data_IF_867509771546
#
_entry.id   IF_867509771546
#
_cell.length_a   1.000
_cell.length_b   1.000
_cell.length_c   1.000
_cell.angle_alpha   90.00
_cell.angle_beta   90.00
_cell.angle_gamma   90.00
#
_symmetry.space_group_name_H-M   'P 1'
#
loop_
_entity.id
_entity.type
_entity.pdbx_description
1 polymer ?
#
# COMPACT_ATOMS: atom_id res chain seq x y z
N UNK A 1 -8.88 19.50 -0.27
CA UNK A 1 -10.24 18.69 -0.03
C UNK A 1 -10.83 18.01 0.94
N UNK A 2 -12.28 18.42 0.97
CA UNK A 2 -13.07 17.85 2.20
C UNK A 2 -13.58 16.56 1.51
N UNK A 3 -12.61 15.79 2.59
CA UNK A 3 -12.45 14.65 3.08
C UNK A 3 -13.85 14.25 3.76
N UNK A 4 -14.75 13.39 2.42
CA UNK A 4 -16.03 12.85 2.80
C UNK A 4 -15.53 12.67 4.42
N UNK A 5 -16.84 12.73 5.37
CA UNK A 5 -16.88 11.41 6.56
C UNK A 5 -17.12 10.00 6.23
N UNK A 6 -16.43 9.19 6.58
CA UNK A 6 -16.64 7.65 6.03
C UNK A 6 -17.28 7.24 7.62
N UNK A 7 -18.15 6.37 7.88
CA UNK A 7 -18.53 5.58 9.16
C UNK A 7 -17.54 4.95 9.50
N UNK A 8 -16.18 4.29 8.70
CA UNK A 8 -15.10 3.28 9.31
C UNK A 8 -14.32 4.12 8.43
N UNK A 9 -13.25 4.05 9.60
CA UNK A 9 -11.72 3.94 8.58
C UNK A 9 -11.94 3.15 6.83
N UNK A 10 -11.06 3.80 6.03
CA UNK A 10 -10.34 3.12 4.84
C UNK A 10 -9.11 3.61 4.43
N UNK A 11 -8.35 2.42 3.70
CA UNK A 11 -7.59 2.92 3.06
C UNK A 11 -7.99 3.74 1.72
N UNK A 12 -7.53 5.09 1.28
CA UNK A 12 -8.15 5.94 0.49
C UNK A 12 -6.80 6.24 -0.11
N UNK A 13 -5.76 6.21 -0.26
CA UNK A 13 -4.78 6.76 -0.59
C UNK A 13 -3.80 6.01 -0.47
N UNK A 14 -2.13 6.01 -1.60
CA UNK A 14 -0.73 6.11 -1.13
C UNK A 14 -0.16 6.95 -1.90
N UNK A 15 1.11 7.15 -1.62
CA UNK A 15 1.97 7.91 -2.70
C UNK A 15 3.30 6.77 -3.01
N UNK A 16 3.84 7.67 -4.19
CA UNK A 16 4.77 7.27 -5.00
C UNK A 16 6.20 7.98 -4.82
N UNK A 17 7.26 7.46 -4.13
CA UNK A 17 8.28 8.56 -4.42
C UNK A 17 8.94 8.50 -5.58
N UNK A 18 8.86 9.62 -6.39
CA UNK A 18 9.10 9.83 -7.86
C UNK A 18 10.86 11.39 -7.67
N UNK A 19 11.52 11.21 -8.94
CA UNK A 19 12.41 12.19 -9.25
C UNK A 19 11.87 13.64 -8.98
N UNK A 20 10.52 13.52 -10.00
CA UNK A 20 10.23 14.97 -10.29
C UNK A 20 8.74 14.60 -10.51
N UNK A 21 7.81 15.00 -9.45
CA UNK A 21 6.21 14.84 -8.98
C UNK A 21 5.52 15.46 -10.22
N UNK A 22 6.30 16.63 -10.95
CA UNK A 22 4.93 17.19 -11.77
C UNK A 22 5.38 16.92 -13.13
N UNK A 23 6.62 16.29 -13.45
CA UNK A 23 7.19 15.31 -14.54
C UNK A 23 6.42 13.82 -14.68
N UNK A 24 6.36 13.26 -13.90
CA UNK A 24 5.93 11.99 -13.47
C UNK A 24 4.06 12.23 -13.50
N UNK A 25 4.07 13.03 -13.17
CA UNK A 25 2.12 13.26 -12.98
C UNK A 25 1.78 13.78 -14.56
N UNK A 26 2.40 14.56 -15.15
CA UNK A 26 2.34 15.12 -16.60
C UNK A 26 2.44 13.50 -17.30
N UNK A 27 3.51 12.80 -17.52
CA UNK A 27 3.55 11.58 -18.16
C UNK A 27 2.43 10.90 -17.34
N UNK A 28 1.87 10.23 -16.07
CA UNK A 28 0.47 9.75 -15.98
C UNK A 28 -0.34 10.10 -16.91
N UNK A 29 -0.67 11.63 -17.14
CA UNK A 29 -1.84 11.94 -18.04
C UNK A 29 -1.55 11.42 -19.27
N UNK A 30 -0.66 11.98 -19.91
CA UNK A 30 -0.28 11.56 -21.43
C UNK A 30 -0.46 9.81 -21.62
N UNK A 31 -0.15 9.04 -20.84
CA UNK A 31 -0.39 7.94 -20.38
C UNK A 31 -2.05 7.02 -20.43
N UNK A 32 -2.99 8.41 -19.98
CA UNK A 32 -4.56 8.21 -20.05
C UNK A 32 -4.74 8.15 -18.61
N UNK A 33 -4.03 8.34 -17.48
CA UNK A 33 -4.28 8.24 -16.06
C UNK A 33 -5.39 9.29 -15.73
N UNK A 34 -6.58 9.56 -15.09
CA UNK A 34 -7.42 10.54 -14.49
C UNK A 34 -6.62 11.25 -13.05
N UNK A 35 -6.68 13.08 -13.73
CA UNK A 35 -5.93 13.84 -12.62
C UNK A 35 -6.49 13.87 -11.78
N UNK A 36 -6.67 14.16 -10.54
CA UNK A 36 -7.30 14.77 -9.61
C UNK A 36 -6.94 16.47 -9.53
N UNK A 37 -7.80 17.22 -9.84
CA UNK A 37 -7.86 18.37 -9.11
C UNK A 37 -7.30 19.01 -8.23
N UNK A 38 -6.16 19.37 -8.23
CA UNK A 38 -5.68 19.69 -6.64
C UNK A 38 -5.78 21.36 -6.64
N UNK A 39 -6.46 21.79 -5.87
CA UNK A 39 -6.83 23.19 -5.15
C UNK A 39 -5.53 23.30 -4.13
N UNK A 40 -4.12 23.70 -4.30
CA UNK A 40 -3.59 23.95 -3.05
C UNK A 40 -3.98 25.61 -2.48
N UNK A 41 -3.80 25.97 -1.35
CA UNK A 41 -4.19 26.76 -1.05
C UNK A 41 -2.25 27.84 -1.08
N UNK A 42 -3.02 29.34 -0.74
CA UNK A 42 -1.81 29.70 -0.93
C UNK A 42 -1.15 29.25 0.90
N UNK A 43 0.56 28.58 0.41
CA UNK A 43 1.62 28.11 0.99
C UNK A 43 1.31 26.82 1.64
N UNK A 44 0.27 26.02 1.22
CA UNK A 44 0.16 24.56 1.12
C UNK A 44 0.81 24.16 0.17
N UNK A 45 1.58 22.81 0.41
CA UNK A 45 2.47 22.34 -0.97
C UNK A 45 0.88 21.51 -2.20
N UNK A 46 1.90 21.80 -3.57
CA UNK A 46 0.91 21.26 -4.31
C UNK A 46 1.11 19.44 -4.98
N UNK A 47 0.80 18.68 -4.07
CA UNK A 47 0.99 17.25 -4.35
C UNK A 47 0.62 16.90 -5.53
N UNK A 48 0.89 16.41 -6.90
CA UNK A 48 -0.37 16.09 -7.98
C UNK A 48 -0.70 14.39 -7.79
N UNK A 49 -1.75 14.24 -7.89
CA UNK A 49 -2.19 12.91 -7.42
C UNK A 49 -3.47 12.24 -9.00
N UNK A 50 -3.61 11.19 -9.09
CA UNK A 50 -4.12 10.57 -10.11
C UNK A 50 -4.84 9.52 -9.45
N UNK A 51 -6.25 9.27 -9.82
CA UNK A 51 -6.86 7.87 -9.80
C UNK A 51 -6.35 6.70 -9.47
N UNK A 52 -6.54 5.81 -8.84
CA UNK A 52 -6.10 4.26 -8.71
C UNK A 52 -7.00 3.22 -8.84
N UNK A 53 -7.07 2.11 -8.12
CA UNK A 53 -7.73 1.33 -8.17
C UNK A 53 -9.40 1.63 -7.11
N UNK A 54 -10.58 1.64 -7.32
CA UNK A 54 -11.75 2.52 -7.01
C UNK A 54 -11.91 3.73 -6.94
N UNK A 55 -11.87 4.56 -6.20
CA UNK A 55 -12.12 5.47 -5.35
C UNK A 55 -10.80 5.81 -4.79
N UNK A 56 -9.61 5.30 -4.69
CA UNK A 56 -8.28 5.61 -4.30
C UNK A 56 -7.35 6.41 -4.70
N UNK A 57 -6.57 7.38 -4.12
CA UNK A 57 -5.61 8.05 -5.15
C UNK A 57 -4.15 7.67 -4.89
N UNK A 58 -3.25 8.38 -6.23
CA UNK A 58 -2.38 7.81 -5.89
C UNK A 58 -1.40 9.39 -6.15
N UNK A 59 -0.41 9.72 -4.98
CA UNK A 59 0.21 10.92 -5.49
C UNK A 59 1.63 10.58 -5.69
N UNK A 60 1.96 11.53 -6.06
CA UNK A 60 3.28 11.82 -6.63
C UNK A 60 4.15 12.53 -5.36
N UNK A 61 5.35 11.99 -5.14
CA UNK A 61 5.86 12.88 -3.86
C UNK A 61 7.39 12.90 -4.56
N UNK A 62 8.01 13.98 -4.62
CA UNK A 62 9.34 14.43 -5.01
C UNK A 62 10.40 15.01 -3.51
N UNK A 63 9.79 14.92 -2.26
CA UNK A 63 10.30 15.91 -1.41
C UNK A 63 9.91 14.88 -0.23
N UNK A 64 10.97 14.24 0.06
CA UNK A 64 11.27 13.22 1.27
C UNK A 64 12.54 12.76 1.82
N UNK A 65 13.46 13.42 1.51
CA UNK A 65 14.82 13.61 2.48
C UNK A 65 15.02 14.68 3.11
N UNK A 66 15.67 15.85 2.84
CA UNK A 66 16.35 16.53 3.49
C UNK A 66 15.00 18.09 4.36
N UNK A 67 14.35 18.09 2.79
CA UNK A 67 13.22 18.61 3.00
C UNK A 67 11.81 17.90 2.65
N UNK A 68 11.34 17.31 3.98
CA UNK A 68 9.67 16.59 3.34
C UNK A 68 8.26 17.59 3.61
N UNK A 69 7.61 16.69 3.01
CA UNK A 69 6.01 17.25 2.82
C UNK A 69 5.62 17.19 4.48
N UNK A 70 5.97 16.52 5.05
CA UNK A 70 5.81 16.61 6.70
C UNK A 70 6.47 17.66 7.21
N UNK A 71 7.23 18.20 6.57
CA UNK A 71 8.00 19.86 7.13
C UNK A 71 7.46 20.85 6.64
N UNK A 72 6.41 21.15 5.90
CA UNK A 72 5.44 21.91 5.36
C UNK A 72 3.59 22.24 6.33
N UNK A 73 3.80 20.63 5.88
CA UNK A 73 1.83 20.53 6.00
C UNK A 73 2.10 19.80 7.94
N UNK A 74 2.72 19.57 8.50
CA UNK A 74 2.42 18.86 9.39
C UNK A 74 3.42 19.47 10.58
N UNK A 75 2.57 19.13 11.94
CA UNK A 75 3.10 20.00 13.25
C UNK A 75 4.14 18.34 13.92
N UNK A 76 4.87 18.78 14.31
CA UNK A 76 5.70 17.08 14.93
C UNK A 76 5.13 16.99 16.27
N UNK A 77 4.62 15.88 16.66
CA UNK A 77 4.10 15.76 18.37
C UNK A 77 4.97 15.23 19.07
N UNK A 78 5.60 16.43 19.71
CA UNK A 78 6.31 16.84 20.84
C UNK A 78 6.05 15.32 21.45
N UNK A 79 7.43 14.88 21.88
CA UNK A 79 7.42 13.35 22.62
C UNK A 79 7.72 12.24 21.98
N UNK A 80 7.66 12.47 20.55
CA UNK A 80 7.41 10.83 19.84
C UNK A 80 8.52 11.15 18.85
N UNK A 81 9.68 9.81 18.87
CA UNK A 81 10.80 9.80 18.40
C UNK A 81 9.92 9.99 16.65
N UNK A 82 10.48 10.49 15.73
CA UNK A 82 10.15 10.55 14.46
C UNK A 82 10.71 9.64 13.74
N UNK A 83 11.68 8.76 13.85
CA UNK A 83 12.52 7.95 13.66
C UNK A 83 13.06 6.42 14.18
N UNK A 84 11.39 5.79 15.10
CA UNK A 84 11.84 4.59 15.95
C UNK A 84 12.08 3.93 15.38
N UNK A 85 12.67 2.58 15.93
CA UNK A 85 13.22 1.52 15.33
C UNK A 85 12.53 0.58 14.86
N UNK A 86 12.69 -0.04 13.79
CA UNK A 86 11.39 -0.73 13.23
C UNK A 86 12.03 -2.40 13.86
N UNK A 87 10.55 -2.70 14.43
CA UNK A 87 10.15 -3.59 15.33
C UNK A 87 10.40 -5.08 14.65
N UNK A 88 10.70 -5.78 15.06
CA UNK A 88 11.61 -7.12 14.26
C UNK A 88 11.89 -7.05 13.04
N UNK A 89 12.59 -6.14 12.26
CA UNK A 89 12.90 -5.83 11.03
C UNK A 89 11.39 -5.40 10.04
N UNK A 90 10.28 -5.23 10.93
CA UNK A 90 9.16 -4.74 10.31
C UNK A 90 9.63 -3.59 9.24
N UNK A 91 9.70 -3.61 7.66
CA UNK A 91 9.11 -2.88 6.34
C UNK A 91 8.20 -3.18 5.86
N UNK A 92 7.72 -1.75 5.14
CA UNK A 92 6.75 -1.69 3.72
C UNK A 92 7.27 -2.74 3.36
N UNK A 93 5.81 -3.70 2.50
CA UNK A 93 6.40 -4.68 1.58
C UNK A 93 5.39 -4.34 0.68
N UNK A 94 4.35 -4.23 0.35
CA UNK A 94 3.60 -3.22 -0.61
C UNK A 94 2.16 -3.26 -0.19
N UNK A 95 1.10 -3.58 -0.97
CA UNK A 95 -0.51 -2.72 -0.79
C UNK A 95 -1.44 -4.21 -1.84
N UNK A 96 -2.21 -4.28 -0.94
CA UNK A 96 -3.51 -5.16 -1.81
C UNK A 96 -4.59 -4.32 -1.96
N UNK A 97 -4.96 -4.99 -3.39
CA UNK A 97 -6.32 -4.18 -3.98
C UNK A 97 -7.15 -4.82 -4.37
N UNK A 98 -8.16 -4.89 -4.29
CA UNK A 98 -9.20 -5.42 -4.92
C UNK A 98 -9.87 -5.21 -6.33
N UNK A 99 -10.20 -5.60 -7.03
CA UNK A 99 -10.11 -5.42 -8.74
C UNK A 99 -11.53 -5.35 -9.10
N UNK A 100 -12.59 -5.07 -9.51
CA UNK A 100 -13.69 -5.37 -10.38
C UNK A 100 -13.44 -7.24 -11.54
N UNK A 101 -14.47 -8.01 -11.54
CA UNK A 101 -14.17 -9.02 -12.33
C UNK A 101 -13.87 -8.71 -13.92
N UNK A 102 -12.85 -9.24 -14.39
CA UNK A 102 -12.47 -9.10 -15.66
C UNK A 102 -11.38 -7.47 -15.59
N UNK A 103 -11.18 -7.67 -14.39
CA UNK A 103 -10.47 -6.14 -14.55
C UNK A 103 -9.31 -6.01 -14.19
N UNK A 104 -7.98 -7.33 -13.89
CA UNK A 104 -6.96 -7.79 -13.78
C UNK A 104 -6.22 -7.47 -14.12
N UNK A 105 -6.42 -7.10 -15.79
CA UNK A 105 -5.79 -7.28 -16.72
C UNK A 105 -5.61 -5.79 -17.30
N UNK A 106 -6.74 -4.63 -16.79
CA UNK A 106 -6.24 -3.22 -17.60
C UNK A 106 -5.62 -2.78 -16.16
N UNK A 107 -5.76 -3.62 -14.70
CA UNK A 107 -4.68 -2.74 -13.84
C UNK A 107 -3.27 -3.02 -13.82
N UNK A 108 -3.21 -4.25 -14.41
CA UNK A 108 -1.73 -4.71 -14.73
C UNK A 108 -1.29 -3.52 -16.06
N UNK A 109 -1.79 -3.60 -16.84
CA UNK A 109 -1.72 -2.64 -17.79
C UNK A 109 -0.86 -1.16 -17.18
N UNK A 110 -2.36 -1.02 -16.75
CA UNK A 110 -2.28 0.77 -15.58
C UNK A 110 -0.89 0.91 -14.87
N UNK A 111 -0.75 -0.11 -14.26
CA UNK A 111 0.55 -0.20 -13.02
C UNK A 111 1.96 0.07 -14.05
N UNK A 112 2.14 -1.16 -15.19
CA UNK A 112 3.16 -1.12 -16.12
C UNK A 112 3.61 -0.39 -17.06
N UNK A 113 2.25 0.35 -17.43
CA UNK A 113 2.97 1.89 -18.21
C UNK A 113 3.48 2.86 -17.53
N UNK A 114 2.68 3.53 -16.39
CA UNK A 114 2.99 4.15 -15.84
C UNK A 114 4.11 3.91 -14.52
N UNK A 115 3.91 2.85 -13.86
CA UNK A 115 5.28 3.10 -12.43
C UNK A 115 6.09 1.87 -12.87
N UNK A 116 6.05 1.32 -14.12
CA UNK A 116 6.81 0.45 -14.62
C UNK A 116 7.01 -0.69 -13.94
N UNK A 117 6.03 -1.22 -13.15
CA UNK A 117 5.30 -2.37 -12.61
C UNK A 117 5.77 -4.07 -13.78
N UNK A 118 6.09 -4.71 -12.77
CA UNK A 118 5.70 -6.38 -13.70
C UNK A 118 5.59 -7.55 -13.11
N UNK A 119 4.72 -7.86 -13.68
CA UNK A 119 3.92 -9.24 -13.08
C UNK A 119 5.07 -10.41 -12.90
N UNK A 120 4.75 -10.98 -11.67
CA UNK A 120 5.64 -11.86 -10.80
C UNK A 120 5.20 -13.40 -11.63
N UNK A 121 6.08 -14.29 -11.32
CA UNK A 121 5.40 -15.81 -12.37
C UNK A 121 4.29 -15.75 -11.01
N UNK A 122 3.20 -16.36 -11.87
CA UNK A 122 2.35 -17.00 -11.03
C UNK A 122 2.45 -18.31 -9.60
N UNK A 123 3.95 -19.06 -10.14
CA UNK A 123 4.39 -19.60 -8.51
C UNK A 123 5.01 -18.78 -7.39
N UNK A 124 5.37 -17.62 -8.13
CA UNK A 124 5.78 -16.67 -6.68
C UNK A 124 4.12 -16.24 -6.22
N UNK A 125 4.56 -16.84 -4.31
CA UNK A 125 3.91 -16.56 -3.25
C UNK A 125 4.10 -15.92 -1.91
N UNK A 126 3.24 -14.50 -1.91
CA UNK A 126 3.88 -14.11 -0.69
C UNK A 126 2.63 -14.51 0.61
N UNK A 127 3.10 -14.26 1.64
CA UNK A 127 2.00 -14.39 2.74
C UNK A 127 1.11 -15.35 2.66
N UNK A 128 0.14 -15.37 3.61
CA UNK A 128 -0.67 -16.76 3.65
C UNK A 128 -2.23 -16.38 2.94
N UNK A 129 -2.34 -15.30 2.33
CA UNK A 129 -3.30 -15.09 0.76
C UNK A 129 -2.94 -15.55 -0.65
N UNK A 130 -3.32 -17.27 -0.98
CA UNK A 130 -2.90 -17.40 -1.84
C UNK A 130 -3.21 -16.87 -3.23
N UNK A 131 -4.09 -16.07 -3.66
CA UNK A 131 -4.80 -15.82 -4.74
C UNK A 131 -4.65 -14.04 -4.84
N UNK A 132 -4.64 -13.83 -6.36
CA UNK A 132 -4.14 -12.65 -6.83
C UNK A 132 -3.13 -12.28 -7.84
N UNK A 133 -2.99 -11.84 -8.35
CA UNK A 133 -1.72 -11.45 -9.30
C UNK A 133 -0.68 -10.60 -9.15
N UNK A 134 0.56 -10.77 -8.89
CA UNK A 134 1.41 -9.74 -8.34
C UNK A 134 2.60 -9.12 -9.07
N UNK A 135 2.51 -8.07 -8.78
CA UNK A 135 3.29 -6.89 -9.22
C UNK A 135 4.81 -6.90 -8.44
N UNK A 136 5.65 -6.69 -9.15
CA UNK A 136 7.22 -6.03 -8.63
C UNK A 136 7.19 -4.74 -8.84
N UNK A 137 7.92 -3.61 -8.12
CA UNK A 137 8.30 -2.75 -9.15
C UNK A 137 9.91 -3.30 -9.69
N UNK A 138 10.61 -1.82 -9.84
CA UNK A 138 11.68 -2.28 -10.60
C UNK A 138 12.92 -2.66 -9.08
N UNK A 139 12.65 -1.58 -8.32
CA UNK A 139 13.57 -1.85 -7.09
C UNK A 139 13.42 -2.98 -6.71
N UNK A 140 12.23 -3.87 -6.70
CA UNK A 140 11.73 -4.65 -5.71
C UNK A 140 11.63 -4.56 -4.34
N UNK A 141 10.69 -3.50 -4.05
CA UNK A 141 10.52 -3.02 -2.62
C UNK A 141 9.30 -2.35 -2.34
N UNK A 142 8.53 -2.99 -3.52
CA UNK A 142 7.13 -2.74 -3.38
C UNK A 142 6.17 -3.41 -4.29
N UNK A 143 5.54 -4.44 -3.51
CA UNK A 143 4.57 -5.27 -4.58
C UNK A 143 3.43 -4.56 -4.56
N UNK A 144 2.67 -5.06 -5.71
CA UNK A 144 1.10 -4.97 -5.55
C UNK A 144 0.62 -5.99 -5.47
N UNK A 145 -0.37 -6.51 -4.64
CA UNK A 145 -1.24 -7.54 -5.09
C UNK A 145 -2.50 -7.34 -5.96
N UNK A 146 -3.21 -7.64 -6.64
CA UNK A 146 -4.37 -7.28 -7.80
C UNK A 146 -5.63 -9.00 -7.22
N UNK A 147 -6.02 -8.61 -6.92
CA UNK A 147 -7.25 -9.73 -6.27
C UNK A 147 -8.73 -9.86 -6.83
N UNK A 148 -9.04 -10.38 -7.36
CA UNK A 148 -10.68 -10.57 -8.14
C UNK A 148 -11.30 -11.41 -7.17
N UNK A 149 -12.02 -10.64 -6.11
CA UNK A 149 -12.96 -11.87 -5.13
C UNK A 149 -14.07 -12.81 -6.05
N UNK A 150 -13.13 -14.03 -5.74
CA UNK A 150 -15.09 -15.01 -5.86
C UNK A 150 -16.32 -14.42 -5.82
N UNK A 151 -17.08 -14.43 -6.88
CA UNK A 151 -18.09 -13.93 -6.38
C UNK A 151 -18.94 -14.60 -5.70
N UNK A 152 -18.68 -15.66 -4.65
CA UNK A 152 -19.37 -16.08 -3.46
C UNK A 152 -18.98 -15.27 -2.43
N UNK A 153 -18.07 -14.92 -2.22
CA UNK A 153 -17.20 -14.00 -0.99
C UNK A 153 -17.82 -13.06 -1.11
N UNK A 154 -18.73 -11.95 -1.35
CA UNK A 154 -18.96 -11.07 -1.73
C UNK A 154 -20.49 -10.67 -0.68
N UNK A 155 -20.06 -10.70 0.42
CA UNK A 155 -21.36 -9.38 1.00
C UNK A 155 -21.24 -8.09 0.60
N UNK A 156 -21.60 -7.61 -0.49
CA UNK A 156 -21.83 -6.30 -0.89
C UNK A 156 -21.82 -6.22 -2.56
N UNK A 157 -21.80 -4.89 -2.68
CA UNK A 157 -21.37 -4.71 -4.52
C UNK A 157 -19.73 -4.94 -4.43
N UNK A 158 -19.45 -5.15 -5.86
CA UNK A 158 -18.08 -5.66 -6.04
C UNK A 158 -17.05 -4.65 -6.32
N UNK A 159 -17.04 -3.32 -5.43
CA UNK A 159 -16.58 -2.42 -5.16
C UNK A 159 -14.43 -2.33 -5.36
N UNK A 160 -14.08 -1.90 -6.49
CA UNK A 160 -13.16 -1.60 -6.02
C UNK A 160 -12.21 -1.16 -4.54
N UNK A 161 -11.29 -1.59 -4.63
CA UNK A 161 -11.02 -0.93 -2.70
C UNK A 161 -8.90 -0.83 -2.43
N UNK A 162 -8.45 0.01 -2.01
CA UNK A 162 -7.36 -0.46 -1.74
C UNK A 162 -7.68 -1.20 -0.22
N UNK A 163 -7.30 -2.60 -0.31
CA UNK A 163 -8.07 -3.67 0.64
C UNK A 163 -7.14 -3.67 2.15
N UNK A 164 -5.56 -3.72 1.74
CA UNK A 164 -4.49 -3.76 3.31
C UNK A 164 -3.08 -3.46 2.39
N UNK A 165 -2.25 -2.86 3.66
CA UNK A 165 -1.03 -3.19 3.62
C UNK A 165 -0.06 -4.33 4.24
N UNK A 166 0.57 -4.89 3.63
CA UNK A 166 2.01 -5.68 3.73
C UNK A 166 3.13 -4.86 4.19
N UNK A 167 3.26 -5.59 5.32
CA UNK A 167 4.87 -5.33 5.78
C UNK A 167 5.45 -7.23 5.73
N UNK A 168 6.64 -6.71 5.46
CA UNK A 168 7.75 -8.03 5.69
C UNK A 168 8.62 -8.17 6.64
N UNK A 169 9.03 -8.72 7.07
CA UNK A 169 9.32 -9.44 8.12
C UNK A 169 10.32 -10.50 8.01
N UNK A 170 11.48 -10.71 8.97
CA UNK A 170 12.20 -11.61 8.54
C UNK A 170 11.74 -13.03 9.29
N UNK A 171 11.51 -13.11 10.51
CA UNK A 171 10.64 -13.53 11.34
C UNK A 171 8.74 -13.42 11.79
N UNK A 172 8.55 -14.10 10.68
CA UNK A 172 6.69 -13.44 11.29
C UNK A 172 6.32 -14.19 12.26
N UNK A 173 6.75 -15.15 13.12
CA UNK A 173 6.06 -15.76 14.41
C UNK A 173 6.44 -15.10 15.39
N UNK A 174 7.89 -14.28 15.39
CA UNK A 174 8.27 -13.79 16.36
C UNK A 174 7.67 -12.37 16.76
N UNK A 175 7.71 -11.54 15.44
CA UNK A 175 6.80 -10.40 15.45
C UNK A 175 5.45 -10.73 15.61
N UNK A 176 4.69 -11.51 14.98
CA UNK A 176 3.14 -11.71 15.80
C UNK A 176 3.28 -11.83 17.74
N UNK A 177 4.36 -12.79 18.50
CA UNK A 177 4.18 -13.02 19.39
C UNK A 177 4.73 -11.42 19.90
N UNK A 178 5.56 -10.72 19.18
CA UNK A 178 5.59 -9.21 20.07
C UNK A 178 4.50 -8.65 19.64
N UNK A 179 3.99 -8.03 18.58
CA UNK A 179 2.60 -7.21 18.50
C UNK A 179 1.31 -8.26 19.11
N UNK A 180 1.12 -9.03 19.33
CA UNK A 180 -0.11 -10.06 20.50
C UNK A 180 0.60 -9.34 21.65
N UNK A 181 2.00 -9.20 22.48
CA UNK A 181 2.15 -8.36 23.71
C UNK A 181 1.48 -6.87 23.85
N UNK A 182 1.64 -6.31 22.11
CA UNK A 182 1.21 -5.10 22.80
C UNK A 182 -0.31 -4.49 21.81
N UNK A 183 -1.17 -5.99 22.37
CA UNK A 183 -2.48 -5.84 21.98
C UNK A 183 -2.75 -6.22 20.59
N UNK A 184 -2.03 -6.03 19.54
CA UNK A 184 -2.40 -6.48 18.14
C UNK A 184 -3.00 -7.81 18.03
N UNK A 185 -4.23 -7.66 17.09
CA UNK A 185 -4.73 -9.29 17.11
C UNK A 185 -4.49 -9.97 15.95
N UNK A 186 -4.62 -11.15 15.80
CA UNK A 186 -4.35 -11.59 14.53
C UNK A 186 -5.61 -12.76 14.85
N UNK A 187 -6.06 -12.77 13.13
CA UNK A 187 -6.80 -14.26 12.70
C UNK A 187 -6.11 -15.38 13.11
N UNK A 188 -7.32 -16.08 13.32
CA UNK A 188 -7.17 -17.53 13.50
C UNK A 188 -8.29 -18.26 13.48
N UNK A 189 -7.92 -18.73 12.34
CA UNK A 189 -9.39 -19.60 12.08
C UNK A 189 -8.49 -20.99 11.11
N UNK A 190 -9.83 -22.33 10.71
CA UNK A 190 -9.08 -23.33 10.38
C UNK A 190 -8.36 -22.97 9.14
N UNK A 191 -8.84 -21.83 8.02
CA UNK A 191 -8.38 -21.50 6.89
C UNK A 191 -7.15 -20.37 6.58
N UNK A 192 -6.88 -19.54 7.97
CA UNK A 192 -6.21 -18.34 8.04
C UNK A 192 -5.51 -18.26 9.22
N UNK A 193 -4.28 -18.64 9.63
CA UNK A 193 -3.53 -18.74 10.61
C UNK A 193 -2.52 -17.85 10.73
N UNK A 194 -1.99 -17.60 11.80
CA UNK A 194 0.12 -16.95 11.71
C UNK A 194 0.80 -18.28 11.15
N UNK A 195 1.72 -18.19 10.10
CA UNK A 195 2.54 -19.25 10.07
C UNK A 195 4.12 -18.39 9.80
N UNK A 196 4.72 -19.22 9.54
CA UNK A 196 6.18 -18.69 8.93
C UNK A 196 6.22 -17.74 7.82
N UNK A 197 5.19 -17.97 6.94
CA UNK A 197 4.78 -17.05 5.72
C UNK A 197 4.57 -16.28 5.85
N UNK A 198 3.27 -16.05 6.30
CA UNK A 198 2.89 -14.63 6.74
C UNK A 198 1.79 -14.70 8.27
N UNK A 199 1.08 -13.62 8.63
CA UNK A 199 -0.26 -13.46 9.14
C UNK A 199 -0.78 -12.08 8.61
N UNK A 200 -2.25 -12.22 9.50
CA UNK A 200 -3.36 -11.13 8.84
C UNK A 200 -3.46 -10.79 10.11
N UNK A 201 -3.63 -9.19 10.52
CA UNK A 201 -4.56 -8.97 11.73
C UNK A 201 -6.02 -8.72 11.92
N UNK A 202 -6.94 -9.04 12.72
CA UNK A 202 -8.13 -8.54 12.65
C UNK A 202 -8.18 -6.96 11.88
N UNK A 203 -9.55 -6.82 11.78
CA UNK A 203 -9.69 -5.43 11.18
C UNK A 203 -9.79 -4.28 12.27
N UNK A 204 -8.52 -3.46 12.44
CA UNK A 204 -8.32 -1.89 13.16
C UNK A 204 -9.57 -1.47 13.00
N UNK A 205 -9.94 -0.61 13.80
CA UNK A 205 -10.81 0.37 13.31
C UNK A 205 -11.93 -0.17 12.98
N UNK A 206 -12.68 -1.48 12.77
CA UNK A 206 -13.74 -2.03 12.00
C UNK A 206 -13.35 -1.86 10.33
N UNK A 207 -12.21 -1.79 9.80
CA UNK A 207 -12.27 -1.87 8.54
C UNK A 207 -10.42 -1.86 7.79
N UNK A 208 -10.02 -1.37 8.53
CA UNK A 208 -8.33 -1.33 8.12
C UNK A 208 -7.35 -3.08 8.68
N UNK A 209 -6.93 -3.96 7.39
CA UNK A 209 -6.16 -5.09 8.15
C UNK A 209 -5.08 -4.85 7.22
N UNK A 210 -3.91 -5.92 8.34
CA UNK A 210 -2.62 -5.14 7.99
C UNK A 210 -2.16 -6.94 7.80
N UNK A 211 -1.57 -7.38 6.47
CA UNK A 211 -0.80 -8.75 6.61
C UNK A 211 0.06 -8.33 6.89
N UNK A 212 0.97 -9.69 7.56
CA UNK A 212 2.57 -9.75 7.79
C UNK A 212 2.98 -10.76 6.76
N UNK A 213 4.20 -11.02 6.15
CA UNK A 213 4.86 -11.32 4.76
C UNK A 213 6.18 -11.95 5.42
N UNK A 214 6.58 -13.00 5.08
CA UNK A 214 8.34 -13.63 5.14
C UNK A 214 8.99 -13.18 4.53
N UNK A 215 10.23 -11.56 4.60
CA UNK A 215 10.45 -10.99 3.59
C UNK A 215 11.85 -10.16 4.74
N UNK A 216 12.82 -10.64 3.54
CA UNK A 216 14.13 -10.16 4.42
C UNK A 216 14.53 -8.40 4.17
N UNK A 217 14.59 -7.69 4.98
CA UNK A 217 14.90 -6.01 4.56
C UNK A 217 16.04 -6.11 3.63
N UNK A 218 15.99 -5.41 2.42
CA UNK A 218 16.83 -5.56 1.55
C UNK A 218 17.66 -4.16 1.53
N UNK A 219 19.10 -4.31 1.47
CA UNK A 219 19.97 -3.31 2.07
C UNK A 219 19.37 -2.09 0.84
N UNK A 220 18.85 -0.64 1.13
CA UNK A 220 18.35 0.30 0.99
C UNK A 220 19.57 0.38 -0.64
N UNK A 221 18.77 0.52 -1.69
CA UNK A 221 19.74 0.88 -3.10
C UNK A 221 20.03 2.43 -2.84
N UNK A 222 21.39 2.48 -3.06
CA UNK A 222 22.13 3.36 -2.99
C UNK A 222 21.58 4.45 -4.30
N UNK A 223 21.18 5.17 -4.06
CA UNK A 223 20.60 6.15 -4.80
C UNK A 223 21.89 6.75 -5.58
N UNK A 224 21.55 7.07 -6.81
CA UNK A 224 22.74 7.33 -8.20
C UNK A 224 21.87 8.61 -8.23
#
# INVERSE_FOLDING_TARGET
>A
RTVQPVERPILSAFAVRVGDADAAFQRAKELGAWEIPVRARAMELNIPAIHGVGESLIYFVDRYDEFSIYDVDFHATPTVDPHPPAIEGLHFFGIVQYVGPDRTADWVEFYSQIFGFKPLPDAVRFGIMPKGLLLENAYRNFYLQLIEPDGIARFGPAEEDLQRIGFGTPDVLATVALLEKRGIEFLTSEKVHSSDRGALTKSSLGSVMFELVHDDPRPAVARK
#
